data_IF_210828101471
#
_entry.id   IF_210828101471
#
_cell.length_a   1.000
_cell.length_b   1.000
_cell.length_c   1.000
_cell.angle_alpha   90.00
_cell.angle_beta   90.00
_cell.angle_gamma   90.00
#
_symmetry.space_group_name_H-M   'P 1'
#
loop_
_entity.id
_entity.type
_entity.pdbx_description
1 polymer ?
#
# COMPACT_ATOMS: atom_id res chain seq x y z
N UNK A 1 0.09 0.83 21.00
CA UNK A 1 0.79 2.21 20.44
C UNK A 1 1.55 3.01 21.51
N UNK A 2 0.79 3.61 22.97
CA UNK A 2 1.40 4.28 23.74
C UNK A 2 2.67 4.10 24.54
N UNK A 3 2.86 2.75 25.01
CA UNK A 3 4.02 1.65 25.42
C UNK A 3 5.22 2.41 24.46
N UNK A 4 4.91 2.42 23.06
CA UNK A 4 6.08 2.04 21.84
C UNK A 4 6.29 3.58 21.46
N UNK A 5 5.83 4.27 22.77
CA UNK A 5 6.27 5.83 22.02
C UNK A 5 5.46 6.41 21.37
N UNK A 6 4.49 6.25 20.57
CA UNK A 6 3.30 6.58 19.50
C UNK A 6 2.57 7.62 20.19
N UNK A 7 2.18 8.54 19.51
CA UNK A 7 1.37 9.37 19.74
C UNK A 7 0.19 9.22 19.43
N UNK A 8 -1.13 8.63 19.85
CA UNK A 8 -2.12 8.43 20.26
C UNK A 8 -2.89 9.45 19.60
N UNK A 9 -2.51 10.87 20.28
CA UNK A 9 -3.53 11.80 19.88
C UNK A 9 -3.38 12.45 18.21
N UNK A 10 -2.41 12.48 18.36
CA UNK A 10 -2.05 12.98 16.51
C UNK A 10 -2.68 12.13 16.22
N UNK A 11 -2.16 10.55 16.20
CA UNK A 11 -3.12 9.53 15.28
C UNK A 11 -4.39 9.10 15.41
N UNK A 12 -5.19 9.53 16.24
CA UNK A 12 -6.66 9.66 15.81
C UNK A 12 -6.94 11.43 15.33
N UNK A 13 -6.49 12.23 15.46
CA UNK A 13 -6.62 13.73 15.23
C UNK A 13 -6.59 13.17 13.29
N UNK A 14 -5.40 13.02 13.13
CA UNK A 14 -5.57 12.34 11.41
C UNK A 14 -6.05 11.43 10.89
N UNK A 15 -7.08 10.34 11.33
CA UNK A 15 -7.90 9.55 10.72
C UNK A 15 -8.88 10.46 11.00
N UNK A 16 -9.31 11.42 12.61
CA UNK A 16 -10.77 12.25 12.15
C UNK A 16 -10.48 13.21 10.85
N UNK A 17 -9.43 13.99 10.74
CA UNK A 17 -9.28 14.97 10.14
C UNK A 17 -9.43 14.50 8.34
N UNK A 18 -8.77 12.94 8.38
CA UNK A 18 -9.14 12.02 6.90
C UNK A 18 -11.05 12.10 7.02
N UNK A 19 -11.59 11.71 7.84
CA UNK A 19 -12.84 10.86 7.93
C UNK A 19 -14.03 12.42 7.34
N UNK A 20 -13.70 13.46 8.14
CA UNK A 20 -14.20 14.70 7.62
C UNK A 20 -13.79 14.77 6.45
N UNK A 21 -12.39 15.00 5.82
CA UNK A 21 -12.39 15.20 3.98
C UNK A 21 -12.88 14.30 3.23
N UNK A 22 -13.07 13.03 3.12
CA UNK A 22 -13.66 11.78 2.26
C UNK A 22 -15.44 12.11 2.97
N UNK A 23 -15.64 12.53 3.83
CA UNK A 23 -17.49 12.97 3.89
C UNK A 23 -17.65 14.10 3.27
N UNK A 24 -16.64 15.04 3.35
CA UNK A 24 -17.20 16.63 2.66
C UNK A 24 -17.17 16.87 1.68
N UNK A 25 -15.97 16.24 1.17
CA UNK A 25 -15.54 16.32 -0.88
C UNK A 25 -16.69 15.70 -0.95
N UNK A 26 -16.64 16.40 -2.55
CA UNK A 26 -17.49 16.09 -3.33
C UNK A 26 -17.07 14.71 -4.08
N UNK A 27 -18.13 14.22 -4.69
CA UNK A 27 -17.33 12.77 -5.49
C UNK A 27 -15.90 12.74 -6.22
N UNK A 28 -15.83 13.60 -7.37
CA UNK A 28 -14.70 14.28 -8.20
C UNK A 28 -13.43 14.68 -7.36
N UNK A 29 -14.15 15.07 -6.25
CA UNK A 29 -12.50 15.79 -5.32
C UNK A 29 -12.34 14.74 -4.48
N UNK A 30 -12.95 13.56 -4.02
CA UNK A 30 -12.84 12.61 -3.21
C UNK A 30 -11.39 11.41 -3.55
N UNK A 31 -10.34 11.38 -3.11
CA UNK A 31 -9.55 11.03 -3.44
C UNK A 31 -9.77 9.14 -2.94
N UNK A 32 -10.49 8.98 -2.07
CA UNK A 32 -10.88 7.92 -1.12
C UNK A 32 -12.47 7.11 -2.59
N UNK A 33 -13.13 7.87 -3.12
CA UNK A 33 -13.99 7.56 -4.10
C UNK A 33 -13.30 7.54 -5.56
N UNK A 34 -12.26 8.26 -5.90
CA UNK A 34 -11.63 8.30 -7.32
C UNK A 34 -10.46 6.81 -6.68
N UNK A 35 -9.80 6.18 -5.99
CA UNK A 35 -9.42 4.94 -5.53
C UNK A 35 -10.30 4.00 -5.83
N UNK A 36 -11.47 3.94 -5.07
CA UNK A 36 -12.39 2.89 -4.74
C UNK A 36 -13.06 2.83 -6.62
N UNK A 37 -12.93 3.57 -6.89
CA UNK A 37 -13.31 3.69 -8.79
C UNK A 37 -12.09 3.12 -9.24
N UNK A 38 -11.50 3.58 -9.29
CA UNK A 38 -9.80 3.23 -10.11
C UNK A 38 -9.45 1.60 -9.99
N UNK A 39 -9.74 0.96 -9.00
CA UNK A 39 -9.18 -0.14 -8.20
C UNK A 39 -10.71 -0.96 -9.06
N UNK A 40 -11.90 -0.37 -8.96
CA UNK A 40 -12.64 -1.70 -9.55
C UNK A 40 -12.93 -1.54 -11.33
N UNK A 41 -12.49 -0.18 -11.31
CA UNK A 41 -12.33 -0.41 -13.32
C UNK A 41 -11.10 -1.34 -13.81
N UNK A 42 -10.09 -0.92 -12.38
CA UNK A 42 -8.80 -2.44 -13.02
C UNK A 42 -9.24 -3.94 -13.20
N UNK A 43 -10.26 -4.41 -11.70
CA UNK A 43 -10.78 -4.95 -11.74
C UNK A 43 -11.59 -5.80 -12.99
N UNK A 44 -12.36 -4.49 -13.33
CA UNK A 44 -13.21 -4.99 -14.71
C UNK A 44 -12.72 -5.10 -16.07
N UNK A 45 -11.10 -4.25 -16.29
CA UNK A 45 -10.37 -4.45 -17.47
C UNK A 45 -9.98 -5.98 -16.98
N UNK A 46 -9.67 -6.36 -16.25
CA UNK A 46 -9.05 -7.85 -16.26
C UNK A 46 -8.43 -8.37 -14.85
N UNK A 47 -7.63 -6.72 -14.33
CA UNK A 47 -6.36 -7.13 -13.36
C UNK A 47 -7.03 -7.88 -11.73
N UNK A 48 -6.46 -8.21 -11.68
CA UNK A 48 -6.84 -9.55 -10.32
C UNK A 48 -5.92 -9.40 -9.26
N UNK A 49 -4.79 -9.11 -9.13
CA UNK A 49 -4.29 -8.43 -8.21
C UNK A 49 -3.82 -7.40 -8.40
N UNK A 50 -3.32 -6.76 -7.10
CA UNK A 50 -3.78 -4.98 -6.46
C UNK A 50 -1.63 -5.33 -5.97
N UNK A 51 -0.58 -4.63 -5.91
CA UNK A 51 0.39 -4.49 -5.24
C UNK A 51 0.27 -3.04 -4.57
N UNK A 52 0.62 -3.20 -3.66
CA UNK A 52 0.94 -1.73 -2.80
C UNK A 52 2.41 -2.03 -2.63
N UNK A 53 2.79 -0.91 -2.96
CA UNK A 53 4.74 -1.21 -2.69
C UNK A 53 5.35 0.51 -2.26
N UNK A 54 6.57 0.73 -1.45
CA UNK A 54 6.59 1.56 -1.44
C UNK A 54 8.31 1.30 -0.87
N UNK A 55 9.01 2.59 -1.24
CA UNK A 55 11.11 2.45 -1.01
C UNK A 55 11.12 2.95 0.34
N UNK A 56 9.98 2.75 1.65
CA UNK A 56 9.71 3.31 3.18
C UNK A 56 9.86 1.92 3.65
N UNK A 57 10.65 1.43 4.39
CA UNK A 57 10.70 -0.20 4.98
C UNK A 57 10.10 0.31 6.37
N UNK A 58 9.63 0.82 6.83
CA UNK A 58 8.47 1.20 7.89
C UNK A 58 7.01 0.93 7.54
N UNK A 59 6.72 0.56 6.38
CA UNK A 59 5.25 0.12 6.35
C UNK A 59 5.64 -1.51 5.81
N UNK A 60 6.54 -2.24 6.33
CA UNK A 60 6.31 -3.50 6.71
C UNK A 60 5.14 -3.88 6.93
N UNK A 61 4.64 -3.54 8.49
CA UNK A 61 3.57 -4.11 8.90
C UNK A 61 2.50 -3.13 8.53
N UNK A 62 2.60 -2.34 7.89
CA UNK A 62 1.13 -1.85 7.90
C UNK A 62 1.04 -2.51 6.24
N UNK A 63 1.59 -3.06 5.39
CA UNK A 63 1.27 -3.76 4.27
C UNK A 63 0.54 -4.96 4.85
N UNK A 64 1.04 -5.88 5.71
CA UNK A 64 0.39 -7.03 6.22
C UNK A 64 -1.05 -6.71 6.83
N UNK A 65 -1.17 -5.40 7.36
CA UNK A 65 -2.75 -4.63 7.93
C UNK A 65 -4.08 -4.58 6.61
N UNK A 66 -3.05 -3.97 5.61
CA UNK A 66 -4.21 -3.44 4.33
C UNK A 66 -4.00 -4.73 3.69
N UNK A 67 -3.43 -5.70 3.78
CA UNK A 67 -3.70 -7.45 2.70
C UNK A 67 -4.53 -7.73 3.96
N UNK A 68 -4.59 -7.85 4.83
CA UNK A 68 -5.91 -8.02 5.72
C UNK A 68 -7.12 -7.63 5.35
N UNK A 69 -7.29 -6.04 5.60
CA UNK A 69 -8.38 -5.43 5.16
C UNK A 69 -9.21 -5.56 3.94
N UNK A 70 -8.18 -5.79 2.44
CA UNK A 70 -8.72 -5.88 1.60
C UNK A 70 -9.21 -7.23 1.12
N UNK A 71 -8.23 -7.97 1.43
CA UNK A 71 -8.54 -10.03 1.25
C UNK A 71 -9.86 -10.19 2.22
N UNK A 72 -9.36 -9.84 3.45
CA UNK A 72 -11.30 -9.96 4.31
C UNK A 72 -12.38 -9.33 3.39
N UNK A 73 -12.73 -8.21 3.02
CA UNK A 73 -13.40 -7.51 2.84
C UNK A 73 -13.54 -8.05 2.03
N UNK A 74 -13.13 -7.91 0.82
CA UNK A 74 -13.90 -7.87 -0.80
C UNK A 74 -13.86 -9.78 -1.20
N UNK A 75 -12.93 -10.31 -0.59
CA UNK A 75 -12.68 -11.61 -1.23
C UNK A 75 -13.80 -12.35 -1.28
N UNK A 76 -15.43 -12.54 -1.82
CA UNK A 76 -16.26 -12.68 -1.72
C UNK A 76 -17.03 -13.33 -2.65
N UNK A 77 -18.23 -14.05 -3.16
CA UNK A 77 -18.78 -14.40 -4.24
C UNK A 77 -18.10 -14.57 -5.44
N UNK A 78 -17.22 -15.49 -5.24
CA UNK A 78 -16.03 -15.43 -6.39
C UNK A 78 -15.28 -13.97 -6.95
N UNK A 79 -15.51 -13.01 -6.09
CA UNK A 79 -15.34 -11.70 -6.74
C UNK A 79 -14.22 -10.94 -5.44
N UNK A 80 -13.22 -10.12 -6.30
CA UNK A 80 -12.13 -9.31 -5.66
C UNK A 80 -10.98 -9.15 -6.20
N UNK A 81 -10.17 -8.16 -5.73
CA UNK A 81 -8.69 -8.09 -5.95
C UNK A 81 -7.71 -8.52 -4.98
N UNK A 82 -6.66 -9.36 -5.93
CA UNK A 82 -6.22 -10.10 -4.60
C UNK A 82 -5.00 -9.13 -4.32
N UNK A 83 -4.85 -8.62 -3.03
CA UNK A 83 -4.01 -7.46 -2.24
C UNK A 83 -2.75 -8.20 -2.23
N UNK A 84 -1.35 -7.60 -2.22
CA UNK A 84 -0.09 -8.11 -2.32
C UNK A 84 0.20 -6.93 -1.74
N UNK A 85 1.66 -6.66 -1.45
CA UNK A 85 2.64 -5.74 -1.17
C UNK A 85 4.29 -6.06 -1.58
N UNK A 86 4.78 -4.81 -2.16
CA UNK A 86 5.96 -4.90 -2.50
C UNK A 86 6.68 -4.04 -1.38
N UNK A 87 8.36 -4.42 -0.68
CA UNK A 87 8.98 -3.47 -0.40
C UNK A 87 10.68 -3.86 -0.84
N UNK A 88 10.27 -1.92 -1.33
CA UNK A 88 11.63 -2.02 -2.45
C UNK A 88 12.53 -1.51 -1.28
N UNK A 89 13.56 -1.08 -1.55
CA UNK A 89 14.40 -1.93 -3.27
C UNK A 89 14.50 -3.12 -3.12
N UNK A 90 14.15 -3.71 -2.19
CA UNK A 90 14.61 -5.02 -1.22
C UNK A 90 13.94 -6.05 -2.45
N UNK A 91 12.94 -6.14 -2.95
CA UNK A 91 12.06 -7.14 -3.72
C UNK A 91 12.43 -7.19 -5.27
N UNK A 92 13.00 -5.82 -6.09
CA UNK A 92 13.36 -5.45 -7.06
C UNK A 92 13.74 -6.38 -8.17
N UNK A 93 14.80 -7.46 -7.79
CA UNK A 93 15.17 -8.51 -8.42
C UNK A 93 13.72 -9.60 -8.54
N UNK A 94 12.70 -9.52 -7.72
CA UNK A 94 12.49 -10.78 -7.61
C UNK A 94 10.79 -10.80 -8.00
N UNK A 95 9.96 -9.60 -7.36
CA UNK A 95 8.67 -8.80 -8.51
C UNK A 95 8.93 -8.33 -9.32
N UNK A 96 9.70 -7.25 -9.20
CA UNK A 96 10.24 -6.10 -10.16
C UNK A 96 10.40 -7.04 -11.47
N UNK A 97 11.20 -7.99 -11.61
CA UNK A 97 11.03 -8.96 -12.93
C UNK A 97 9.66 -9.26 -13.48
N UNK A 98 9.06 -9.98 -11.98
CA UNK A 98 7.61 -10.30 -13.18
C UNK A 98 6.72 -9.70 -13.62
N UNK A 99 7.40 -8.15 -12.85
CA UNK A 99 6.19 -6.98 -13.67
C UNK A 99 6.45 -6.53 -14.59
N UNK A 100 7.70 -6.22 -14.85
CA UNK A 100 8.08 -5.81 -16.35
C UNK A 100 8.40 -6.70 -17.35
N UNK A 101 8.27 -8.34 -16.93
CA UNK A 101 8.60 -9.08 -17.96
C UNK A 101 7.30 -10.67 -17.99
N UNK A 102 6.26 -10.76 -16.74
CA UNK A 102 5.52 -11.70 -16.33
C UNK A 102 3.87 -11.56 -17.25
N UNK A 103 3.18 -11.79 -16.57
CA UNK A 103 1.94 -12.22 -17.23
C UNK A 103 0.95 -10.75 -16.49
N UNK A 104 0.74 -9.89 -17.59
CA UNK A 104 -0.36 -8.27 -17.00
C UNK A 104 -1.43 -9.01 -16.13
N UNK A 105 -1.30 -9.72 -14.90
CA UNK A 105 -2.50 -9.61 -14.18
C UNK A 105 -2.66 -8.40 -12.93
N UNK A 106 -1.82 -7.29 -12.44
CA UNK A 106 -1.77 -6.32 -11.45
C UNK A 106 -1.82 -5.31 -12.01
N UNK A 107 -2.07 -4.33 -11.15
CA UNK A 107 -1.78 -2.92 -10.75
C UNK A 107 -1.17 -2.26 -9.86
N UNK A 108 -0.72 -1.68 -9.85
CA UNK A 108 0.40 -1.17 -8.66
C UNK A 108 -0.04 0.30 -8.24
N UNK A 109 0.18 0.59 -6.67
CA UNK A 109 0.07 1.59 -6.17
C UNK A 109 1.30 1.85 -5.48
N UNK A 110 2.11 2.83 -5.75
CA UNK A 110 3.06 3.49 -4.50
C UNK A 110 2.82 3.83 -4.02
N UNK A 111 3.35 3.89 -2.29
CA UNK A 111 3.68 4.91 -0.94
C UNK A 111 4.39 5.92 -1.33
N UNK A 112 4.32 7.33 -1.32
CA UNK A 112 5.30 8.13 -1.55
C UNK A 112 5.44 8.91 -0.48
N UNK A 113 6.71 8.84 0.19
CA UNK A 113 7.05 9.75 1.64
C UNK A 113 7.95 11.52 1.34
N UNK A 114 7.08 12.19 1.05
CA UNK A 114 8.03 13.30 0.69
C UNK A 114 9.18 13.81 1.73
N UNK A 115 9.44 13.86 2.40
CA UNK A 115 9.90 14.64 3.43
C UNK A 115 10.38 13.10 4.20
N UNK A 116 12.08 13.26 4.39
CA UNK A 116 13.28 12.19 5.05
C UNK A 116 13.04 12.75 6.40
N UNK A 117 13.26 12.04 7.49
CA UNK A 117 13.29 11.90 9.14
C UNK A 117 14.99 12.41 9.63
N UNK A 118 15.53 11.83 9.01
CA UNK A 118 17.32 11.76 9.12
C UNK A 118 18.11 11.84 8.06
N UNK A 119 18.77 12.71 8.10
CA UNK A 119 19.96 12.67 6.89
C UNK A 119 21.00 11.26 6.87
N UNK A 120 21.54 10.38 5.70
CA UNK A 120 22.31 9.61 6.06
C UNK A 120 23.42 10.04 4.52
N UNK A 121 24.45 10.03 4.59
CA UNK A 121 25.37 10.73 3.49
C UNK A 121 26.47 9.09 3.28
N UNK A 122 26.40 9.05 1.73
CA UNK A 122 27.83 8.25 1.55
C UNK A 122 29.38 8.87 2.06
N UNK A 123 29.76 8.36 2.52
CA UNK A 123 30.70 8.80 3.42
C UNK A 123 32.40 8.49 2.05
N UNK A 124 32.96 9.72 1.36
CA UNK A 124 33.82 8.96 0.56
C UNK A 124 35.12 8.23 1.01
N UNK A 125 35.75 7.31 0.83
CA UNK A 125 36.33 6.37 1.00
C UNK A 125 37.49 6.46 -0.26
N UNK A 126 38.69 6.21 -0.05
CA UNK A 126 39.83 6.07 -0.86
C UNK A 126 39.74 4.54 -1.82
N UNK A 127 38.43 4.08 -2.06
CA UNK A 127 38.87 2.53 -2.46
C UNK A 127 38.03 2.54 -3.80
N UNK A 128 38.53 2.25 -4.62
CA UNK A 128 37.90 2.36 -6.26
C UNK A 128 37.22 0.83 -6.32
N UNK A 129 35.84 1.19 -5.87
CA UNK A 129 34.57 0.21 -5.78
C UNK A 129 33.25 -0.02 -6.73
N UNK A 130 33.31 1.15 -7.70
CA UNK A 130 32.35 1.35 -8.52
C UNK A 130 31.20 1.97 -7.76
N UNK A 131 31.48 2.35 -6.69
CA UNK A 131 30.45 3.01 -6.20
C UNK A 131 30.72 4.89 -6.00
N UNK A 132 32.07 5.59 -6.13
CA UNK A 132 32.37 6.39 -5.83
C UNK A 132 31.18 7.58 -6.39
N UNK A 133 30.81 7.03 -7.17
CA UNK A 133 29.33 8.37 -7.87
C UNK A 133 28.62 8.66 -6.91
N UNK A 134 28.54 7.61 -5.31
CA UNK A 134 27.52 7.74 -4.73
C UNK A 134 27.84 8.91 -3.63
N UNK A 135 29.21 8.99 -3.39
CA UNK A 135 30.06 9.77 -2.48
C UNK A 135 29.73 10.98 -2.48
N UNK A 136 29.25 11.52 -0.96
CA UNK A 136 28.78 12.72 -0.47
C UNK A 136 27.45 12.68 -0.93
N UNK A 137 26.47 11.94 -1.31
CA UNK A 137 25.17 11.40 -1.63
C UNK A 137 24.52 11.41 -0.42
N UNK A 138 23.12 11.78 0.12
CA UNK A 138 22.36 11.49 0.51
C UNK A 138 21.39 10.29 0.50
N UNK A 139 21.58 9.27 1.17
CA UNK A 139 20.43 7.71 1.06
C UNK A 139 18.87 7.98 0.53
N UNK A 140 18.76 8.68 0.76
CA UNK A 140 17.46 9.93 0.75
C UNK A 140 17.24 9.74 -0.54
N UNK A 141 17.93 10.55 -1.04
CA UNK A 141 18.17 11.07 -2.79
C UNK A 141 18.35 9.40 -3.56
N UNK A 142 19.35 8.53 -3.06
CA UNK A 142 19.74 7.83 -3.68
C UNK A 142 18.64 6.72 -3.70
N UNK A 143 17.35 6.53 -3.03
CA UNK A 143 16.70 6.00 -2.52
C UNK A 143 15.36 6.22 -3.57
N UNK A 144 15.12 7.86 -3.75
CA UNK A 144 14.06 8.60 -4.62
C UNK A 144 14.58 7.97 -6.11
N UNK A 145 16.09 8.42 -6.43
CA UNK A 145 16.13 8.42 -7.51
C UNK A 145 15.61 6.58 -8.06
N UNK A 146 15.83 5.47 -7.36
CA UNK A 146 15.25 4.48 -7.74
C UNK A 146 13.62 3.95 -7.83
N UNK A 147 12.98 4.74 -6.36
CA UNK A 147 11.75 5.61 -6.76
C UNK A 147 11.24 6.02 -8.25
N UNK A 148 11.76 6.75 -8.34
CA UNK A 148 11.40 7.32 -10.26
C UNK A 148 11.84 6.66 -11.18
N UNK A 149 12.57 5.88 -10.95
CA UNK A 149 13.41 5.10 -12.25
C UNK A 149 12.33 4.01 -12.38
N UNK A 150 11.90 3.29 -10.93
CA UNK A 150 10.90 2.24 -11.15
C UNK A 150 9.42 2.78 -11.40
N UNK A 151 8.83 3.53 -10.79
CA UNK A 151 7.72 4.35 -10.87
C UNK A 151 7.62 4.46 -12.48
N UNK A 152 8.69 4.94 -13.39
CA UNK A 152 8.53 5.10 -14.49
C UNK A 152 8.71 3.68 -15.47
N UNK A 153 9.75 2.95 -14.85
CA UNK A 153 9.37 1.74 -15.70
C UNK A 153 8.30 1.17 -15.64
N UNK A 154 7.38 0.31 -14.05
CA UNK A 154 6.39 -0.18 -14.08
C UNK A 154 4.92 0.88 -14.90
N UNK A 155 5.25 2.12 -14.98
CA UNK A 155 3.80 2.64 -15.54
C UNK A 155 4.00 2.44 -17.17
N UNK A 156 5.00 2.23 -17.42
CA UNK A 156 5.05 1.40 -18.63
C UNK A 156 4.18 -0.13 -19.27
N UNK A 157 4.20 -0.61 -18.21
CA UNK A 157 3.72 -1.81 -18.11
C UNK A 157 2.39 -2.37 -17.49
N UNK A 158 1.97 -1.59 -16.70
CA UNK A 158 0.98 -1.73 -15.95
C UNK A 158 0.51 -0.79 -15.50
N UNK A 159 -0.90 -0.30 -14.67
CA UNK A 159 -1.61 0.74 -14.17
C UNK A 159 -1.07 0.94 -13.06
N UNK A 160 -0.75 1.92 -12.93
CA UNK A 160 0.40 2.78 -11.41
C UNK A 160 -0.34 3.72 -10.78
N UNK A 161 -0.60 3.72 -9.67
CA UNK A 161 -1.06 5.31 -9.02
C UNK A 161 -0.02 5.13 -7.85
N UNK A 162 -0.03 6.40 -7.69
CA UNK A 162 0.74 7.02 -6.28
C UNK A 162 0.11 8.05 -5.00
N UNK A 163 0.55 7.48 -4.15
CA UNK A 163 -0.24 7.84 -3.10
C UNK A 163 0.40 9.00 -2.01
N UNK A 164 0.99 10.21 -2.04
CA UNK A 164 2.08 10.74 -1.37
C UNK A 164 1.31 11.65 0.03
N UNK A 165 2.58 11.36 0.53
CA UNK A 165 2.33 11.62 2.18
C UNK A 165 3.47 12.51 2.46
N UNK A 166 2.72 13.81 3.17
CA UNK A 166 4.37 14.71 3.30
C UNK A 166 5.15 14.52 4.39
N UNK A 167 4.90 13.43 5.15
CA UNK A 167 5.45 12.63 5.92
C UNK A 167 5.55 11.96 6.53
N UNK A 168 5.93 10.74 7.48
CA UNK A 168 6.11 9.17 8.24
C UNK A 168 5.49 10.21 9.58
N UNK A 169 4.91 10.58 10.05
CA UNK A 169 4.40 10.20 11.44
C UNK A 169 3.37 9.62 11.55
N UNK A 170 2.62 9.72 13.33
CA UNK A 170 1.68 9.39 13.73
C UNK A 170 0.29 10.09 13.17
N UNK A 171 0.33 11.26 13.04
CA UNK A 171 -0.95 12.06 12.03
C UNK A 171 -1.16 11.15 10.96
N UNK A 172 -0.38 11.78 9.93
CA UNK A 172 -0.31 11.11 8.34
C UNK A 172 -0.63 9.56 8.59
N UNK A 173 0.37 8.68 9.22
CA UNK A 173 -0.64 6.95 9.40
C UNK A 173 -1.87 7.40 9.79
N UNK A 174 -2.42 7.88 10.78
CA UNK A 174 -3.99 8.26 10.77
C UNK A 174 -4.59 8.42 9.90
N UNK A 175 -3.76 9.15 9.47
CA UNK A 175 -4.81 9.89 7.97
C UNK A 175 -4.73 8.48 6.81
N UNK A 176 -3.64 8.20 6.61
CA UNK A 176 -3.68 6.69 5.84
C UNK A 176 -4.85 5.43 6.41
N UNK A 177 -4.65 5.25 7.55
CA UNK A 177 -5.50 4.11 8.10
C UNK A 177 -7.29 4.32 8.10
N UNK A 178 -7.43 5.61 8.24
CA UNK A 178 -8.75 5.76 7.75
C UNK A 178 -8.93 6.04 6.35
N UNK A 179 -8.40 6.41 5.48
CA UNK A 179 -8.62 6.54 4.19
C UNK A 179 -8.63 5.17 3.57
N UNK A 180 -7.91 4.05 3.98
CA UNK A 180 -7.70 2.30 3.15
C UNK A 180 -9.37 1.73 4.07
N UNK A 181 -9.55 2.46 5.16
CA UNK A 181 -10.92 1.60 5.62
C UNK A 181 -11.72 2.12 4.92
N UNK A 182 -12.04 3.83 4.68
CA UNK A 182 -13.27 3.80 3.91
C UNK A 182 -13.00 3.54 1.88
N UNK A 183 -11.97 3.92 1.84
CA UNK A 183 -11.99 3.32 0.58
C UNK A 183 -12.47 2.19 0.18
N UNK A 184 -11.82 0.86 1.28
CA UNK A 184 -11.96 -0.68 1.12
C UNK A 184 -13.87 -0.43 0.76
N UNK A 185 -14.39 0.13 1.87
CA UNK A 185 -15.65 0.23 2.07
C UNK A 185 -16.20 0.58 0.80
N UNK A 186 -15.87 1.69 0.16
CA UNK A 186 -16.94 2.19 -1.05
C UNK A 186 -16.57 1.03 -1.97
N UNK A 187 -15.03 0.63 -2.27
CA UNK A 187 -15.15 -0.86 -3.13
C UNK A 187 -15.43 -1.46 -3.29
N UNK A 188 -15.87 -2.31 -2.33
CA UNK A 188 -16.70 -3.45 -1.60
C UNK A 188 -18.20 -2.97 -2.20
N UNK A 189 -18.67 -1.86 -1.77
CA UNK A 189 -19.91 -1.20 -2.36
C UNK A 189 -20.06 -1.21 -3.68
N UNK A 190 -19.08 -0.65 -4.79
CA UNK A 190 -18.73 -1.01 -6.17
C UNK A 190 -18.92 -2.09 -6.72
N UNK A 191 -17.85 -3.35 -5.74
CA UNK A 191 -17.95 -4.38 -6.24
C UNK A 191 -19.53 -5.12 -5.99
N UNK A 192 -20.48 -4.81 -4.74
CA UNK A 192 -21.79 -5.76 -4.34
C UNK A 192 -21.34 -6.49 -3.79
N UNK A 193 -20.44 -6.80 -2.47
CA UNK A 193 -20.28 -7.30 -1.79
C UNK A 193 -20.59 -6.40 -0.62
N UNK A 194 -20.71 -7.54 0.79
CA UNK A 194 -20.73 -7.42 1.96
C UNK A 194 -19.16 -7.24 2.50
N UNK A 195 -18.65 -5.45 3.01
CA UNK A 195 -17.46 -5.60 3.50
C UNK A 195 -17.13 -6.51 5.08
N UNK A 196 -18.87 -6.59 5.91
CA UNK A 196 -18.43 -6.87 6.86
C UNK A 196 -18.82 -8.31 7.41
N UNK A 197 -18.66 -9.46 6.38
CA UNK A 197 -18.95 -10.67 7.01
C UNK A 197 -17.61 -11.46 6.68
N UNK A 198 -17.37 -12.51 6.96
CA UNK A 198 -16.46 -13.85 6.40
C UNK A 198 -16.94 -15.30 5.93
N UNK A 199 -17.74 -15.39 4.92
CA UNK A 199 -18.22 -16.95 4.51
C UNK A 199 -17.38 -17.64 4.38
N UNK A 200 -16.43 -17.33 4.08
CA UNK A 200 -15.47 -17.93 3.61
C UNK A 200 -14.80 -18.98 4.71
N UNK A 201 -14.20 -18.30 5.83
CA UNK A 201 -13.54 -18.91 6.95
C UNK A 201 -13.93 -19.61 7.59
N UNK A 202 -15.97 -20.02 7.42
CA UNK A 202 -16.65 -20.95 8.58
C UNK A 202 -16.29 -22.53 8.13
N UNK A 203 -15.92 -22.53 6.85
CA UNK A 203 -15.70 -24.26 6.62
C UNK A 203 -14.50 -24.86 7.28
N UNK A 204 -13.58 -23.92 7.00
CA UNK A 204 -12.25 -24.30 7.68
C UNK A 204 -12.32 -24.21 9.49
N UNK A 205 -13.20 -23.50 9.61
CA UNK A 205 -13.21 -22.87 11.36
C UNK A 205 -13.98 -24.48 11.94
N UNK A 206 -15.34 -24.78 10.67
CA UNK A 206 -16.34 -26.16 11.45
C UNK A 206 -14.97 -27.32 11.36
N UNK A 207 -14.32 -27.49 10.26
CA UNK A 207 -13.81 -28.90 10.48
C UNK A 207 -12.52 -28.83 11.09
N UNK A 208 -11.75 -27.62 11.62
CA UNK A 208 -10.97 -27.73 12.72
C UNK A 208 -11.70 -27.95 13.95
N UNK A 209 -12.75 -27.48 14.24
CA UNK A 209 -13.69 -28.09 15.71
C UNK A 209 -13.97 -29.42 15.75
N UNK A 210 -14.42 -30.01 14.12
CA UNK A 210 -14.65 -31.67 14.42
C UNK A 210 -13.64 -32.19 14.98
N UNK A 211 -12.21 -31.68 14.15
CA UNK A 211 -11.19 -32.59 14.25
C UNK A 211 -10.75 -32.89 15.98
N UNK A 212 -10.85 -31.66 16.21
CA UNK A 212 -10.90 -31.28 17.79
C UNK A 212 -11.82 -31.80 18.98
N UNK A 213 -12.81 -32.61 18.74
CA UNK A 213 -14.12 -32.86 18.91
C UNK A 213 -15.04 -31.94 19.82
N UNK A 214 -14.72 -30.79 19.42
CA UNK A 214 -15.94 -29.98 19.88
C UNK A 214 -17.04 -30.03 18.69
#
# INVERSE_FOLDING_TARGET
>A
MAVAGIDIRELVKGARDMQIRVHEESADENIAYQYACLRNLCYKEGYRVEMLSSFEPQFRFFYKWWIQLFAESEGKDNKGVFPVAGEFSEELHSVGQFIQDGSPIMFEIFLDVKKQKASLIVEPDEKEDYFDYLDGKDFWEINKAAYYAIVTAHSKKLPCMTFELDELDAYHFGQLFYFFQFACYLSCKIMGVNPFDQPGVEAYKKWMFEALGK
#
